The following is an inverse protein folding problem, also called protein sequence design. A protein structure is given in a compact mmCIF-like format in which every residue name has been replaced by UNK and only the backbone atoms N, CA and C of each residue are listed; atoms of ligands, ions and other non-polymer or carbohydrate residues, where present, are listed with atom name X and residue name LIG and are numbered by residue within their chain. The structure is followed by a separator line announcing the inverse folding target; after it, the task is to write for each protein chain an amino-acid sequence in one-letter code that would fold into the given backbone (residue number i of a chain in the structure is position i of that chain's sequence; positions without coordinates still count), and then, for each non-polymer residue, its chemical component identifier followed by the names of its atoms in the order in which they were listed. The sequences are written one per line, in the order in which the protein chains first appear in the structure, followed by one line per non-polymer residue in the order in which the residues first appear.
data_IF_188935537318
#
_entry.id   IF_188935537318
#
_cell.length_a   1.000
_cell.length_b   1.000
_cell.length_c   1.000
_cell.angle_alpha   90.00
_cell.angle_beta   90.00
_cell.angle_gamma   90.00
#
_symmetry.space_group_name_H-M   'P 1'
#
loop_
_entity.id
_entity.type
_entity.pdbx_description
1 polymer ?
#
# COMPACT_ATOMS: atom_id res chain seq x y z
N UNK A 1 9.10 23.44 4.00
CA UNK A 1 10.04 22.67 3.30
C UNK A 1 8.68 20.92 3.25
N UNK A 2 9.38 20.28 2.23
CA UNK A 2 8.36 18.75 2.04
C UNK A 2 8.50 18.13 3.00
N UNK A 3 9.91 17.92 4.01
CA UNK A 3 10.18 17.18 5.23
C UNK A 3 9.74 17.72 6.51
N UNK A 4 8.61 19.32 5.99
CA UNK A 4 8.10 19.28 7.51
C UNK A 4 6.57 18.76 7.65
N UNK A 5 6.31 18.84 5.96
CA UNK A 5 4.72 18.20 5.83
C UNK A 5 4.55 16.51 5.59
N UNK A 6 5.99 16.21 5.66
CA UNK A 6 6.06 14.30 5.48
C UNK A 6 6.04 14.59 7.07
N UNK A 7 7.28 14.79 7.72
CA UNK A 7 7.10 14.61 9.56
C UNK A 7 5.64 14.67 10.25
N UNK A 8 5.07 15.77 9.95
CA UNK A 8 3.67 16.39 10.29
C UNK A 8 2.43 15.09 10.18
N UNK A 9 2.21 14.63 8.49
CA UNK A 9 1.28 13.89 8.22
C UNK A 9 1.92 12.61 7.72
N UNK A 10 2.78 11.69 7.90
CA UNK A 10 2.97 10.73 7.42
C UNK A 10 2.32 9.43 8.83
N UNK A 11 2.39 10.02 9.85
CA UNK A 11 2.08 9.33 10.79
C UNK A 11 0.95 8.62 11.18
N UNK A 12 -0.03 9.56 10.14
CA UNK A 12 -1.29 9.32 10.06
C UNK A 12 -1.61 8.76 8.51
N UNK A 13 -0.51 8.67 7.65
CA UNK A 13 -0.70 8.11 6.38
C UNK A 13 -0.15 6.44 6.55
N UNK A 14 1.12 6.52 7.41
CA UNK A 14 1.60 5.58 7.95
C UNK A 14 0.23 4.56 8.50
N UNK A 15 -0.58 4.89 9.22
CA UNK A 15 -1.27 4.17 10.16
C UNK A 15 -2.32 3.82 8.75
N UNK A 16 -2.97 4.77 8.07
CA UNK A 16 -4.36 4.14 7.05
C UNK A 16 -3.36 3.30 6.16
N UNK A 17 -2.26 3.36 5.71
CA UNK A 17 -2.07 2.60 4.75
C UNK A 17 -1.64 1.12 5.37
N UNK A 18 -1.44 0.65 6.81
CA UNK A 18 -1.15 -0.27 7.47
C UNK A 18 -2.57 -0.97 7.60
N UNK A 19 -3.86 0.24 7.79
CA UNK A 19 -5.43 -0.40 7.93
C UNK A 19 -5.42 -1.33 6.61
N UNK A 20 -5.20 -0.73 5.85
CA UNK A 20 -5.36 -1.10 3.88
C UNK A 20 -4.49 -2.16 3.61
N UNK A 21 -3.67 -2.14 4.36
CA UNK A 21 -2.31 -3.31 3.82
C UNK A 21 -3.12 -4.66 4.98
N UNK A 22 -3.43 -4.39 5.75
CA UNK A 22 -3.93 -5.48 6.55
C UNK A 22 -5.57 -5.81 5.90
N UNK A 23 -6.19 -4.92 5.25
CA UNK A 23 -7.19 -5.64 4.43
C UNK A 23 -6.84 -5.96 3.01
N UNK A 24 -6.10 -6.03 2.74
CA UNK A 24 -5.75 -6.53 1.36
C UNK A 24 -5.13 -7.73 1.69
N UNK A 25 -4.33 -7.89 3.00
CA UNK A 25 -3.67 -9.66 3.41
C UNK A 25 -5.20 -10.51 3.97
N UNK A 26 -6.16 -9.85 4.39
CA UNK A 26 -7.45 -10.49 4.56
C UNK A 26 -8.01 -10.84 2.74
N UNK A 27 -8.56 -9.74 1.81
CA UNK A 27 -8.58 -9.94 0.89
C UNK A 27 -8.13 -10.99 0.05
N UNK A 28 -6.75 -11.57 0.45
CA UNK A 28 -5.86 -11.81 -0.77
C UNK A 28 -5.96 -13.37 -0.57
N UNK A 29 -6.79 -13.37 0.73
CA UNK A 29 -6.78 -15.08 1.38
C UNK A 29 -8.00 -15.50 1.22
N UNK A 30 -9.14 -14.37 1.28
CA UNK A 30 -10.64 -15.00 0.84
C UNK A 30 -10.97 -15.67 -0.72
N UNK A 31 -12.40 -16.57 -0.12
CA UNK A 31 -12.60 -17.02 -1.55
C UNK A 31 -13.63 -16.39 -2.40
N UNK A 32 -13.74 -14.74 -2.02
CA UNK A 32 -14.67 -14.00 -2.75
C UNK A 32 -14.33 -13.25 -3.59
N UNK A 33 -14.31 -12.81 -4.69
CA UNK A 33 -13.63 -12.20 -5.53
C UNK A 33 -13.45 -10.90 -5.84
N UNK A 34 -14.83 -10.02 -4.97
CA UNK A 34 -15.22 -8.45 -5.08
C UNK A 34 -14.18 -7.58 -4.05
N UNK A 35 -13.77 -8.06 -3.18
CA UNK A 35 -12.73 -7.36 -1.87
C UNK A 35 -11.63 -7.07 -3.08
N UNK A 36 -11.21 -8.07 -4.16
CA UNK A 36 -10.11 -7.32 -4.79
C UNK A 36 -9.86 -6.29 -5.99
N UNK A 37 -11.10 -5.77 -6.13
CA UNK A 37 -11.37 -4.59 -6.81
C UNK A 37 -11.43 -3.37 -5.86
N UNK A 38 -12.08 -3.42 -4.72
CA UNK A 38 -12.29 -2.72 -3.60
C UNK A 38 -10.79 -2.73 -3.25
N UNK A 39 -9.95 -3.16 -2.80
CA UNK A 39 -8.57 -2.82 -2.69
C UNK A 39 -7.48 -2.31 -3.69
N UNK A 40 -7.83 -2.67 -4.99
CA UNK A 40 -7.11 -1.63 -6.13
C UNK A 40 -7.46 -0.31 -5.71
N UNK A 41 -8.97 0.15 -5.80
CA UNK A 41 -9.54 1.40 -5.17
C UNK A 41 -8.56 1.53 -4.21
N UNK A 42 -8.32 0.96 -3.01
CA UNK A 42 -8.09 1.59 -1.88
C UNK A 42 -6.22 1.84 -2.06
N UNK A 43 -5.70 1.04 -2.84
CA UNK A 43 -3.91 1.37 -3.33
C UNK A 43 -3.83 2.71 -4.13
N UNK A 44 -4.55 2.74 -4.78
CA UNK A 44 -5.03 3.50 -5.95
C UNK A 44 -5.13 5.06 -5.51
N UNK A 45 -5.49 5.21 -4.38
CA UNK A 45 -6.10 6.25 -3.49
C UNK A 45 -4.82 6.44 -2.60
N UNK A 46 -4.36 5.24 -1.87
CA UNK A 46 -2.83 5.66 -1.15
C UNK A 46 -1.54 5.95 -2.00
N UNK A 47 -1.71 5.67 -3.10
CA UNK A 47 -0.65 6.51 -4.60
C UNK A 47 -1.06 7.88 -4.43
N UNK A 48 -2.19 8.46 -4.68
CA UNK A 48 -2.35 9.81 -4.69
C UNK A 48 -1.81 10.41 -3.37
N UNK A 49 -2.06 10.08 -1.85
CA UNK A 49 -1.55 10.62 -0.46
C UNK A 49 -0.49 10.43 -0.54
N UNK A 50 0.14 9.23 -1.15
CA UNK A 50 1.92 9.23 -1.15
C UNK A 50 2.76 10.54 -1.80
N UNK A 51 2.19 10.69 -3.35
CA UNK A 51 2.31 11.67 -4.10
C UNK A 51 1.86 13.23 -3.36
N UNK A 52 1.23 13.14 -3.12
CA UNK A 52 0.84 14.65 -2.19
C UNK A 52 1.77 15.11 -0.89
N UNK A 53 2.52 13.86 -0.58
CA UNK A 53 3.74 13.47 0.48
C UNK A 53 5.11 13.66 0.22
N UNK A 54 5.30 13.56 -1.26
CA UNK A 54 6.47 13.45 -2.01
C UNK A 54 7.39 12.06 -1.64
N UNK A 55 6.28 10.79 -1.26
CA UNK A 55 6.95 9.82 -0.78
C UNK A 55 6.71 9.04 -2.76
N UNK A 56 7.56 9.37 -3.58
CA UNK A 56 8.21 9.35 -4.70
C UNK A 56 7.77 7.19 -4.79
N UNK A 57 8.90 6.82 -3.90
CA UNK A 57 9.07 5.22 -3.78
C UNK A 57 7.79 4.36 -3.18
N UNK A 58 6.63 5.34 -2.81
CA UNK A 58 5.91 4.79 -2.06
C UNK A 58 4.81 4.77 -2.87
N UNK A 59 4.37 5.79 -4.07
CA UNK A 59 3.70 5.74 -5.24
C UNK A 59 3.94 4.58 -6.17
N UNK A 60 4.84 4.30 -6.85
CA UNK A 60 5.40 3.37 -7.37
C UNK A 60 4.84 1.90 -6.60
N UNK A 61 5.34 1.62 -5.31
CA UNK A 61 4.97 0.20 -4.78
C UNK A 61 3.10 -0.12 -4.67
N UNK A 62 2.90 1.66 -3.65
CA UNK A 62 1.42 1.57 -4.28
C UNK A 62 0.46 0.90 -5.16
N UNK A 63 1.16 1.14 -6.79
CA UNK A 63 0.26 0.96 -7.76
C UNK A 63 1.01 -0.43 -8.54
N UNK A 64 2.00 -0.94 -7.76
CA UNK A 64 2.27 -1.72 -8.07
C UNK A 64 1.40 -3.13 -7.38
N UNK A 65 0.68 -2.48 -6.09
CA UNK A 65 -0.03 -3.42 -5.20
C UNK A 65 -1.75 -2.66 -5.74
N UNK A 66 -1.87 -2.20 -6.84
CA UNK A 66 -3.18 -1.97 -7.28
C UNK A 66 -2.91 -3.01 -8.50
N UNK A 67 -1.81 -2.67 -9.47
CA UNK A 67 -2.29 -3.47 -10.56
C UNK A 67 -2.46 -5.26 -10.35
N UNK A 68 -1.57 -5.61 -9.18
CA UNK A 68 -1.55 -6.82 -8.57
C UNK A 68 -3.02 -7.64 -8.01
N UNK A 69 -3.59 -6.32 -7.44
CA UNK A 69 -4.90 -6.78 -6.73
C UNK A 69 -6.12 -6.58 -8.19
N UNK A 70 -5.82 -5.63 -9.36
CA UNK A 70 -6.73 -5.66 -10.45
C UNK A 70 -6.42 -7.28 -11.26
N UNK A 71 -5.42 -7.23 -11.20
CA UNK A 71 -5.20 -8.79 -12.27
C UNK A 71 -5.54 -9.98 -11.46
N UNK A 72 -5.85 -10.04 -9.68
CA UNK A 72 -6.74 -10.87 -9.08
C UNK A 72 -7.76 -11.00 -9.26
N UNK A 73 -8.92 -9.71 -9.26
CA UNK A 73 -9.96 -9.44 -9.99
C UNK A 73 -10.56 -9.95 -11.25
N UNK A 74 -9.44 -9.98 -12.25
CA UNK A 74 -10.05 -10.60 -13.28
C UNK A 74 -9.33 -12.03 -13.18
N UNK A 75 -8.60 -12.31 -12.76
CA UNK A 75 -8.19 -14.00 -12.62
C UNK A 75 -7.68 -14.27 -11.47
N UNK A 76 -8.66 -14.89 -10.69
CA UNK A 76 -8.12 -15.26 -9.00
C UNK A 76 -7.62 -16.51 -9.05
N UNK A 77 -6.88 -17.11 -9.84
CA UNK A 77 -5.23 -17.67 -9.17
C UNK A 77 -4.03 -17.87 -8.20
N UNK A 78 -3.93 -18.40 -8.37
CA UNK A 78 -2.94 -18.96 -6.59
C UNK A 78 -1.71 -17.91 -6.64
N UNK A 79 -1.15 -17.99 -8.44
CA UNK A 79 -0.21 -16.92 -8.44
C UNK A 79 -0.67 -15.52 -8.52
N UNK A 80 -1.83 -15.20 -8.80
CA UNK A 80 -2.43 -13.81 -8.55
C UNK A 80 -2.11 -13.09 -7.27
N UNK A 81 -2.84 -14.59 -6.75
CA UNK A 81 -2.98 -14.17 -4.99
C UNK A 81 -1.80 -13.78 -4.55
N UNK A 82 -0.32 -14.99 -4.65
CA UNK A 82 0.74 -14.51 -4.24
C UNK A 82 1.59 -13.12 -5.27
N UNK A 83 1.38 -12.65 -5.69
CA UNK A 83 1.93 -11.42 -6.62
C UNK A 83 1.20 -10.50 -5.87
N UNK A 84 0.11 -10.08 -5.38
CA UNK A 84 -0.70 -9.69 -4.22
C UNK A 84 -0.11 -9.21 -3.09
N UNK A 85 -0.09 -10.59 -2.24
CA UNK A 85 0.82 -10.78 -0.91
C UNK A 85 1.96 -10.25 -1.27
N UNK A 86 3.55 -10.26 -1.99
CA UNK A 86 4.30 -9.49 -2.20
C UNK A 86 4.72 -8.09 -2.59
N UNK A 87 3.26 -7.54 -2.75
CA UNK A 87 3.11 -6.53 -3.24
C UNK A 87 2.70 -5.51 -1.99
N UNK A 88 2.27 -6.22 -1.41
CA UNK A 88 1.57 -5.66 0.42
C UNK A 88 2.59 -5.82 1.12
N UNK A 89 3.32 -6.97 1.32
CA UNK A 89 4.38 -7.19 2.03
C UNK A 89 5.46 -5.85 1.68
N UNK A 90 6.09 -5.20 0.51
CA UNK A 90 7.02 -4.45 0.12
C UNK A 90 6.11 -3.35 0.42
N UNK A 91 4.94 -2.83 0.47
CA UNK A 91 4.15 -1.75 0.93
C UNK A 91 4.68 -1.64 2.22
N UNK A 92 4.12 -2.75 3.09
CA UNK A 92 4.20 -2.40 4.23
C UNK A 92 5.82 -2.61 4.35
N UNK A 93 6.39 -3.14 4.32
CA UNK A 93 8.27 -2.88 4.50
C UNK A 93 8.76 -1.43 4.23
N UNK A 94 8.26 -1.10 3.39
CA UNK A 94 8.55 0.55 2.63
C UNK A 94 8.14 1.71 3.82
N UNK A 95 6.86 1.37 4.30
CA UNK A 95 5.96 2.02 4.76
C UNK A 95 6.64 1.96 6.56
N UNK A 96 7.65 1.08 6.24
CA UNK A 96 8.53 0.40 8.22
C UNK A 96 10.01 1.42 7.63
N UNK A 97 10.50 1.27 6.74
CA UNK A 97 11.57 1.80 6.24
C UNK A 97 11.59 3.34 6.64
N UNK A 98 10.44 4.14 6.14
CA UNK A 98 10.21 5.79 6.36
C UNK A 98 9.77 5.97 7.38
N UNK A 99 9.51 5.01 8.14
CA UNK A 99 8.85 6.04 9.75
C UNK A 99 10.21 5.79 10.40
N UNK A 100 11.02 4.89 9.93
CA UNK A 100 12.70 4.48 11.20
C UNK A 100 13.49 5.93 10.54
N UNK A 101 13.33 6.33 9.34
CA UNK A 101 13.99 7.20 8.73
C UNK A 101 13.42 8.84 9.44
N UNK A 102 12.30 8.76 10.48
CA UNK A 102 11.79 9.98 11.10
C UNK A 102 13.11 10.10 12.41
N UNK A 103 12.58 8.87 13.05
CA UNK A 103 13.49 8.02 14.30
C UNK A 103 14.61 8.89 14.52
N UNK A 104 15.61 7.91 13.02
CA UNK A 104 16.61 8.69 13.33
C UNK A 104 17.10 10.27 13.10
N UNK A 105 16.20 11.07 12.37
CA UNK A 105 16.80 12.29 12.36
C UNK A 105 16.15 13.07 13.48
N UNK A 106 16.01 12.48 14.73
CA UNK A 106 16.25 13.13 15.77
C UNK A 106 17.27 13.16 16.95
#
# INVERSE_FOLDING_TARGET
MIADLQRKFFPRFAKSARERVALGMQTANATEGDGALQLARHMHSLAGEAGLLGLGDLVVIARAAEEAATQLHADATQGRREGLLAALGELESAIGRIESSFDSSK
#
